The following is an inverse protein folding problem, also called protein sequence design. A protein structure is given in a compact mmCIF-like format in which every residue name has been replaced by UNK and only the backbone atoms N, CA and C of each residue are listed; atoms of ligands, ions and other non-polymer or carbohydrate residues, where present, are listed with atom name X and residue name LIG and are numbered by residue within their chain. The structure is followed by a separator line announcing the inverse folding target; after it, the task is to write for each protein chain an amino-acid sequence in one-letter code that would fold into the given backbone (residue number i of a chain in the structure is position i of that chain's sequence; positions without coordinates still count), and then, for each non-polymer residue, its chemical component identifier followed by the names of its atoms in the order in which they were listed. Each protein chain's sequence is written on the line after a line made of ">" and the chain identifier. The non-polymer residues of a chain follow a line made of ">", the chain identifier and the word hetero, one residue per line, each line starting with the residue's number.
data_IF_343641556172
#
_entry.id   IF_343641556172
#
_cell.length_a   1.000
_cell.length_b   1.000
_cell.length_c   1.000
_cell.angle_alpha   90.00
_cell.angle_beta   90.00
_cell.angle_gamma   90.00
#
_symmetry.space_group_name_H-M   'P 1'
#
loop_
_entity.id
_entity.type
_entity.pdbx_description
1 polymer ?
#
# COMPACT_ATOMS: atom_id res chain seq x y z
N UNK A 1 3.03 -1.32 -25.85
CA UNK A 1 3.98 -1.66 -24.43
C UNK A 1 3.82 -2.79 -23.70
N UNK A 2 5.22 -3.79 -23.68
CA UNK A 2 4.61 -5.01 -23.31
C UNK A 2 3.68 -5.26 -21.55
N UNK A 3 3.12 -6.51 -22.11
CA UNK A 3 2.53 -6.83 -20.95
C UNK A 3 3.48 -6.96 -19.74
N UNK A 4 4.61 -7.21 -19.94
CA UNK A 4 5.37 -7.31 -18.38
C UNK A 4 5.38 -5.53 -18.15
N UNK A 5 5.89 -4.75 -19.43
CA UNK A 5 6.19 -3.12 -18.82
C UNK A 5 5.08 -2.50 -18.45
N UNK A 6 3.75 -3.03 -18.61
CA UNK A 6 2.83 -2.62 -18.01
C UNK A 6 2.52 -2.71 -16.74
N UNK A 7 2.56 -3.74 -16.28
CA UNK A 7 2.52 -5.01 -14.83
C UNK A 7 3.87 -3.54 -13.98
N UNK A 8 4.99 -3.87 -14.32
CA UNK A 8 6.45 -2.91 -13.83
C UNK A 8 5.44 -1.66 -13.65
N UNK A 9 5.15 -0.87 -14.43
CA UNK A 9 4.55 -0.05 -14.45
C UNK A 9 3.52 1.00 -13.52
N UNK A 10 2.46 -0.47 -13.65
CA UNK A 10 1.49 -0.25 -12.72
C UNK A 10 1.67 -0.28 -10.92
N UNK A 11 2.94 -1.47 -11.10
CA UNK A 11 3.57 -1.99 -9.75
C UNK A 11 4.28 -0.70 -9.29
N UNK A 12 4.75 -0.09 -9.94
CA UNK A 12 5.81 1.37 -9.67
C UNK A 12 4.62 2.48 -8.61
N UNK A 13 3.30 2.58 -10.08
CA UNK A 13 2.51 3.22 -9.69
C UNK A 13 1.93 3.14 -8.12
N UNK A 14 1.18 1.91 -8.21
CA UNK A 14 1.23 1.37 -6.64
C UNK A 14 2.15 1.43 -5.22
N UNK A 15 3.56 1.40 -5.66
CA UNK A 15 4.20 0.88 -4.88
C UNK A 15 4.53 3.03 -4.20
N UNK A 16 4.46 3.68 -5.57
CA UNK A 16 4.86 5.13 -5.09
C UNK A 16 3.74 5.92 -4.28
N UNK A 17 2.49 5.14 -4.62
CA UNK A 17 1.48 5.89 -4.02
C UNK A 17 1.14 5.22 -2.24
N UNK A 18 1.71 4.22 -2.32
CA UNK A 18 1.94 3.64 -0.56
C UNK A 18 2.93 4.57 0.15
N UNK A 19 4.24 4.59 -0.26
CA UNK A 19 5.30 5.35 0.08
C UNK A 19 4.27 7.11 0.48
N UNK A 20 3.58 7.67 -0.57
CA UNK A 20 3.36 8.91 -0.31
C UNK A 20 1.97 9.30 0.67
N UNK A 21 1.18 8.13 0.54
CA UNK A 21 0.21 8.21 1.34
C UNK A 21 0.28 7.51 2.82
N UNK A 22 1.30 6.41 3.23
CA UNK A 22 1.52 6.17 4.03
C UNK A 22 2.94 5.96 4.65
N UNK A 23 4.12 6.83 4.74
CA UNK A 23 5.28 6.86 4.29
C UNK A 23 5.97 6.51 5.85
N UNK A 24 5.37 6.18 6.48
CA UNK A 24 5.98 6.01 8.13
C UNK A 24 5.60 4.71 8.16
N UNK A 25 4.38 4.03 7.81
CA UNK A 25 3.44 2.85 7.82
C UNK A 25 4.59 1.18 6.91
N UNK A 26 4.61 2.49 5.77
CA UNK A 26 5.51 1.76 4.62
C UNK A 26 6.97 1.55 4.45
N UNK A 27 7.49 2.57 5.83
CA UNK A 27 8.87 2.17 5.84
C UNK A 27 9.09 1.65 6.43
N UNK A 28 8.59 0.61 7.93
CA UNK A 28 8.81 0.27 8.71
C UNK A 28 8.00 -1.03 8.14
N UNK A 29 8.66 -2.55 8.92
CA UNK A 29 7.89 -3.67 8.96
C UNK A 29 7.30 -3.92 10.97
N UNK A 30 6.46 -2.86 10.97
CA UNK A 30 5.77 -2.49 12.16
C UNK A 30 4.25 -2.67 11.54
N UNK A 31 4.19 -2.81 10.93
CA UNK A 31 2.48 -2.59 10.09
C UNK A 31 2.31 -4.20 9.39
N UNK A 32 1.60 -4.97 10.36
CA UNK A 32 1.90 -6.43 9.70
C UNK A 32 0.69 -6.67 8.38
N UNK A 33 0.46 -5.83 8.07
CA UNK A 33 -1.10 -5.97 6.91
C UNK A 33 -0.61 -4.88 6.26
N UNK A 34 0.51 -3.23 6.29
CA UNK A 34 0.43 -2.36 5.78
C UNK A 34 2.06 -3.25 4.38
N UNK A 35 1.64 -3.19 2.98
CA UNK A 35 3.23 -3.30 2.31
C UNK A 35 4.22 -2.40 2.52
N UNK A 36 5.65 -2.95 2.56
CA UNK A 36 6.53 -1.95 2.61
C UNK A 36 6.81 -1.30 1.14
N UNK A 37 7.22 0.05 0.85
CA UNK A 37 7.60 0.58 -0.58
C UNK A 37 9.01 1.17 -0.11
N UNK A 38 9.81 1.03 -0.64
CA UNK A 38 10.89 0.94 -0.91
C UNK A 38 11.26 2.91 -1.03
N UNK A 39 10.18 3.81 -1.41
CA UNK A 39 10.17 5.34 -2.00
C UNK A 39 9.53 5.96 -0.22
N UNK A 40 9.24 5.05 0.78
CA UNK A 40 8.44 5.32 1.78
C UNK A 40 9.43 6.51 2.36
N UNK A 41 10.75 6.25 2.45
CA UNK A 41 11.76 6.98 3.02
C UNK A 41 12.13 8.39 2.64
N UNK A 42 11.55 8.76 1.29
CA UNK A 42 11.88 9.87 0.73
C UNK A 42 10.54 11.08 1.20
N UNK A 43 9.82 10.47 1.68
CA UNK A 43 8.50 11.01 2.74
C UNK A 43 8.35 11.09 3.97
N UNK A 44 9.61 10.95 5.26
CA UNK A 44 9.66 11.35 6.24
C UNK A 44 9.21 12.78 6.56
N UNK A 45 9.72 13.50 5.95
CA UNK A 45 8.94 15.17 5.98
C UNK A 45 7.18 14.97 6.39
N UNK A 46 6.51 14.17 6.52
CA UNK A 46 4.86 13.86 6.60
C UNK A 46 4.47 12.77 7.32
N UNK A 47 3.35 12.95 7.87
CA UNK A 47 2.67 11.75 8.35
C UNK A 47 1.70 11.11 8.12
N UNK A 48 0.97 9.75 8.29
CA UNK A 48 -0.36 9.60 7.66
C UNK A 48 -1.44 10.10 8.14
N UNK A 49 -1.96 10.88 6.70
CA UNK A 49 -3.78 11.11 7.19
C UNK A 49 -4.43 10.48 7.56
N UNK A 50 -4.57 9.42 8.54
CA UNK A 50 -5.55 8.68 8.88
C UNK A 50 -7.47 9.09 9.32
N UNK A 51 -7.67 10.18 8.96
CA UNK A 51 -8.45 10.85 8.86
C UNK A 51 -9.85 9.84 8.34
N UNK A 52 -10.99 10.20 8.80
CA UNK A 52 -12.04 9.55 8.33
C UNK A 52 -12.43 9.79 6.73
N UNK A 53 -12.14 10.31 6.18
CA UNK A 53 -12.22 10.76 4.77
C UNK A 53 -11.25 10.49 3.75
N UNK A 54 -10.05 10.75 4.41
CA UNK A 54 -8.52 10.37 3.55
C UNK A 54 -8.41 8.70 3.90
N UNK A 55 -8.99 7.71 4.61
CA UNK A 55 -9.07 6.45 4.72
C UNK A 55 -9.95 6.00 3.71
N UNK A 56 -11.05 6.56 3.48
CA UNK A 56 -11.80 6.19 2.54
C UNK A 56 -11.72 5.91 1.08
N UNK A 57 -10.87 7.55 0.70
CA UNK A 57 -10.09 7.41 -0.20
C UNK A 57 -8.95 6.65 -0.85
N UNK A 58 -8.27 6.52 0.36
CA UNK A 58 -7.26 5.40 0.42
C UNK A 58 -7.74 3.90 0.05
N UNK A 59 -8.69 3.40 0.47
CA UNK A 59 -9.58 2.40 0.43
C UNK A 59 -9.74 2.16 -1.23
N UNK A 60 -10.55 3.05 -1.40
CA UNK A 60 -10.95 3.61 -3.22
C UNK A 60 -9.64 3.04 -4.00
N UNK A 61 -8.90 4.06 -3.88
CA UNK A 61 -7.83 4.03 -4.72
C UNK A 61 -6.90 2.50 -4.80
N UNK A 62 -6.82 2.17 -3.50
CA UNK A 62 -6.31 0.39 -3.25
C UNK A 62 -7.18 -0.35 -3.97
N UNK A 63 -8.82 0.00 -4.34
CA UNK A 63 -9.53 -1.03 -4.63
C UNK A 63 -9.53 -0.70 -6.34
N UNK A 64 -8.81 0.59 -6.78
CA UNK A 64 -8.47 0.44 -8.22
C UNK A 64 -7.42 -0.29 -8.70
N UNK A 65 -6.54 -0.28 -7.81
CA UNK A 65 -4.92 -0.82 -7.98
C UNK A 65 -5.17 -2.56 -8.13
N UNK A 66 -5.92 -3.05 -7.18
CA UNK A 66 -6.39 -4.44 -7.51
C UNK A 66 -7.39 -4.97 -8.57
N UNK A 67 -8.05 -4.06 -8.78
CA UNK A 67 -8.76 -3.98 -10.39
C UNK A 67 -8.09 -4.32 -11.41
N UNK A 68 -7.03 -3.11 -11.10
CA UNK A 68 -6.28 -3.40 -12.49
C UNK A 68 -5.31 -4.59 -12.40
N UNK A 69 -4.97 -5.02 -11.26
CA UNK A 69 -3.91 -6.19 -11.36
C UNK A 69 -4.71 -7.43 -11.45
N UNK A 70 -5.89 -7.54 -11.08
CA UNK A 70 -6.64 -8.34 -11.86
C UNK A 70 -6.80 -8.39 -13.07
N UNK A 71 -7.61 -7.67 -14.13
CA UNK A 71 -7.24 -7.35 -15.36
C UNK A 71 -6.51 -7.62 -15.89
N UNK A 72 -5.36 -7.93 -15.57
CA UNK A 72 -4.06 -7.71 -15.89
C UNK A 72 -3.78 -9.38 -16.26
N UNK A 73 -4.12 -10.19 -14.90
CA UNK A 73 -3.81 -11.40 -14.78
C UNK A 73 -4.93 -12.09 -15.81
N UNK A 74 -6.14 -11.64 -16.07
CA UNK A 74 -6.87 -12.68 -16.99
C UNK A 74 -6.12 -12.57 -18.52
N UNK A 75 -5.01 -11.06 -18.42
CA UNK A 75 -4.72 -11.09 -19.85
C UNK A 75 -3.52 -11.66 -20.19
N UNK A 76 -2.92 -12.12 -19.05
CA UNK A 76 -1.51 -12.68 -19.21
C UNK A 76 -1.73 -14.38 -19.32
N UNK A 77 -0.93 -14.58 -19.60
CA UNK A 77 -0.79 -16.31 -19.99
C UNK A 77 0.56 -16.66 -19.36
N UNK A 78 1.66 -15.86 -19.42
CA UNK A 78 3.41 -15.58 -18.73
C UNK A 78 2.87 -16.54 -17.07
N UNK A 79 3.46 -17.18 -16.66
CA UNK A 79 3.83 -18.12 -15.61
C UNK A 79 3.99 -16.56 -14.42
N UNK A 80 5.29 -16.63 -14.60
CA UNK A 80 6.10 -15.11 -13.98
C UNK A 80 5.35 -14.06 -13.48
N UNK A 81 4.97 -13.39 -14.38
CA UNK A 81 3.59 -12.45 -14.36
C UNK A 81 2.57 -12.83 -13.91
N UNK A 82 2.19 -13.94 -13.87
CA UNK A 82 0.89 -14.71 -13.08
C UNK A 82 1.54 -14.38 -11.21
N UNK A 83 2.39 -14.60 -10.95
CA UNK A 83 3.01 -14.66 -9.85
C UNK A 83 2.79 -14.00 -9.27
N UNK A 84 3.60 -12.56 -9.56
CA UNK A 84 3.79 -11.66 -9.34
C UNK A 84 2.41 -10.60 -9.37
N UNK A 85 1.67 -10.94 -10.13
CA UNK A 85 -0.23 -10.45 -10.36
C UNK A 85 -0.38 -11.02 -8.75
N UNK A 86 -0.39 -11.92 -8.55
CA UNK A 86 -1.38 -12.73 -7.74
C UNK A 86 -0.66 -12.45 -6.05
N UNK A 87 0.85 -12.23 -5.82
CA UNK A 87 1.51 -11.16 -5.06
C UNK A 87 1.19 -10.15 -4.62
N UNK A 88 0.91 -9.19 -5.96
CA UNK A 88 0.31 -7.62 -5.61
C UNK A 88 -0.91 -7.86 -4.93
N UNK A 89 -1.64 -8.68 -5.86
CA UNK A 89 -2.90 -8.66 -5.08
C UNK A 89 -3.49 -8.97 -3.68
N UNK A 90 -2.19 -10.01 -2.83
CA UNK A 90 -2.35 -10.21 -1.52
C UNK A 90 -1.96 -9.13 -0.95
N UNK A 91 -0.67 -8.47 -1.80
CA UNK A 91 -0.25 -7.16 -0.87
C UNK A 91 -1.58 -5.96 -0.81
N UNK A 92 -2.20 -5.69 -1.69
CA UNK A 92 -3.07 -4.68 -1.33
C UNK A 92 -4.33 -5.59 -0.70
N UNK A 93 -4.63 -6.50 -0.82
CA UNK A 93 -5.88 -7.27 0.22
C UNK A 93 -5.23 -6.93 1.52
N UNK A 94 -4.13 -7.00 1.92
CA UNK A 94 -3.16 -7.05 3.47
C UNK A 94 -3.74 -5.26 3.79
N UNK A 95 -3.70 -4.30 2.78
CA UNK A 95 -3.95 -3.01 3.56
C UNK A 95 -5.14 -2.30 3.62
N UNK A 96 -6.33 -3.46 2.47
CA UNK A 96 -7.74 -3.55 2.57
C UNK A 96 -7.54 -3.81 3.99
N UNK A 97 -7.45 -5.30 4.19
CA UNK A 97 -7.70 -5.64 6.10
C UNK A 97 -7.95 -4.54 6.50
N UNK A 98 -6.75 -3.86 6.95
CA UNK A 98 -6.54 -2.95 7.90
C UNK A 98 -7.15 -1.96 7.93
N UNK A 99 -7.31 -1.44 6.58
CA UNK A 99 -7.84 -0.27 6.36
C UNK A 99 -9.68 -0.14 6.90
N UNK A 100 -10.25 -1.28 6.34
CA UNK A 100 -11.58 -1.55 5.85
C UNK A 100 -12.10 -2.52 7.19
N UNK A 101 -11.60 -3.36 8.14
CA UNK A 101 -11.88 -4.49 8.34
C UNK A 101 -11.35 -4.42 9.91
N UNK A 102 -10.35 -4.46 10.50
CA UNK A 102 -9.45 -4.04 11.61
C UNK A 102 -9.92 -2.64 11.81
N UNK A 103 -9.71 -2.11 10.89
CA UNK A 103 -9.82 -0.42 11.42
C UNK A 103 -9.20 0.24 12.45
N UNK A 104 -7.98 -0.02 12.59
CA UNK A 104 -7.29 0.26 13.96
C UNK A 104 -6.89 1.90 14.17
N UNK A 105 -6.86 2.31 12.70
CA UNK A 105 -7.54 3.85 12.83
C UNK A 105 -7.96 4.68 13.81
N UNK A 106 -9.35 3.77 13.84
CA UNK A 106 -10.45 4.21 14.26
C UNK A 106 -10.55 4.22 15.89
N UNK A 107 -9.68 3.05 16.40
CA UNK A 107 -10.13 2.69 17.73
C UNK A 107 -9.13 2.38 18.70
N UNK A 108 -7.85 2.05 17.73
CA UNK A 108 -6.18 1.96 18.25
C UNK A 108 -5.66 3.01 18.41
N UNK A 109 -5.38 3.79 19.62
CA UNK A 109 -4.34 4.87 19.94
C UNK A 109 -2.82 4.62 19.79
N UNK A 110 -2.53 3.41 20.02
CA UNK A 110 -0.68 3.28 20.40
C UNK A 110 -1.09 2.78 18.63
N UNK A 111 -1.56 3.04 17.24
CA UNK A 111 -1.58 3.03 15.99
C UNK A 111 -0.31 4.85 16.00
N UNK A 112 -1.27 5.57 16.55
CA UNK A 112 -0.58 6.73 15.96
C UNK A 112 0.45 6.92 17.01
N UNK A 113 0.84 6.14 18.08
CA UNK A 113 1.87 6.37 18.91
C UNK A 113 3.32 5.86 18.38
N UNK A 114 3.24 4.34 17.25
CA UNK A 114 3.85 4.00 16.80
C UNK A 114 3.89 4.76 15.39
N UNK A 115 3.26 5.50 15.01
CA UNK A 115 3.86 6.26 13.83
C UNK A 115 4.38 7.22 13.81
N UNK A 116 3.77 8.12 15.32
CA UNK A 116 4.97 8.68 15.45
C UNK A 116 6.43 8.75 15.98
N UNK A 117 6.70 7.83 16.46
CA UNK A 117 8.06 7.33 17.28
C UNK A 117 8.52 6.72 16.01
N UNK A 118 8.15 5.89 15.04
CA UNK A 118 9.03 5.33 13.95
C UNK A 118 9.01 6.85 13.47
N UNK A 119 8.55 7.34 13.07
CA UNK A 119 8.95 8.56 11.92
C UNK A 119 9.48 10.09 12.69
N UNK A 120 9.57 9.60 13.71
CA UNK A 120 10.60 10.53 14.64
C UNK A 120 12.23 9.95 14.55
N UNK A 121 12.18 8.65 14.57
CA UNK A 121 13.26 7.75 14.19
C UNK A 121 13.89 7.84 12.94
N UNK A 122 13.36 8.08 12.06
CA UNK A 122 13.48 8.34 10.38
C UNK A 122 14.09 9.56 10.43
N UNK A 123 13.81 10.58 10.92
CA UNK A 123 13.87 12.24 10.44
C UNK A 123 14.92 12.48 10.76
#
# INVERSE_FOLDING_TARGET
>A
MSSRQLLENTARNYFGYLARSFPVMSASDEFDFLPRSEEADKYYDRLENLGQKKVEEHIYNLRDFRNEFRSMMELNNDLSSRIDLELLEANINGALIELEHVKSWKHNPLLYLKIAFIGLDHS
#
